data_IF_895782900902
#
_entry.id   IF_895782900902
#
_cell.length_a   1.000
_cell.length_b   1.000
_cell.length_c   1.000
_cell.angle_alpha   90.00
_cell.angle_beta   90.00
_cell.angle_gamma   90.00
#
_symmetry.space_group_name_H-M   'P 1'
#
loop_
_entity.id
_entity.type
_entity.pdbx_description
1 polymer ?
#
# COMPACT_ATOMS: atom_id res chain seq x y z
N UNK A 1 12.18 -40.56 -21.09
CA UNK A 1 12.77 -39.51 -20.88
C UNK A 1 12.01 -37.66 -22.04
N UNK A 2 11.87 -36.57 -22.00
CA UNK A 2 10.94 -36.02 -22.87
C UNK A 2 10.03 -35.25 -22.69
N UNK A 3 8.93 -35.48 -21.43
CA UNK A 3 7.51 -34.76 -21.45
C UNK A 3 8.40 -33.20 -19.96
N UNK A 4 9.30 -33.57 -19.61
CA UNK A 4 9.54 -32.44 -18.54
C UNK A 4 10.85 -31.19 -19.40
N UNK A 5 11.87 -31.41 -20.14
CA UNK A 5 12.35 -30.26 -21.05
C UNK A 5 11.45 -29.55 -21.93
N UNK A 6 10.29 -29.70 -22.58
CA UNK A 6 9.29 -29.13 -22.95
C UNK A 6 8.40 -27.88 -22.25
N UNK A 7 8.18 -28.67 -21.14
CA UNK A 7 7.62 -27.86 -20.02
C UNK A 7 8.23 -26.67 -19.53
N UNK A 8 9.75 -27.07 -19.24
CA UNK A 8 10.31 -26.14 -18.88
C UNK A 8 10.85 -25.07 -19.45
N UNK A 9 10.87 -25.30 -21.35
CA UNK A 9 10.99 -23.95 -22.16
C UNK A 9 9.62 -23.42 -22.55
N UNK A 10 8.37 -24.40 -22.30
CA UNK A 10 6.98 -23.33 -22.53
C UNK A 10 6.90 -22.39 -21.55
N UNK A 11 7.39 -23.02 -20.00
CA UNK A 11 7.66 -22.03 -18.75
C UNK A 11 8.59 -20.57 -19.03
N UNK A 12 9.82 -21.16 -19.80
CA UNK A 12 10.42 -20.01 -19.68
C UNK A 12 9.84 -19.00 -20.95
N UNK A 13 9.70 -19.19 -22.11
CA UNK A 13 8.85 -18.44 -22.66
C UNK A 13 7.71 -17.73 -22.43
N UNK A 14 6.78 -18.17 -21.97
CA UNK A 14 5.72 -17.63 -21.14
C UNK A 14 6.32 -16.38 -20.11
N UNK A 15 7.24 -16.63 -19.23
CA UNK A 15 7.95 -15.76 -18.51
C UNK A 15 8.78 -14.58 -19.05
N UNK A 16 9.21 -15.00 -20.23
CA UNK A 16 10.26 -14.08 -21.70
C UNK A 16 8.83 -12.99 -22.14
N UNK A 17 7.48 -13.63 -22.65
CA UNK A 17 6.81 -12.35 -23.05
C UNK A 17 6.09 -11.83 -22.07
N UNK A 18 5.95 -12.49 -21.00
CA UNK A 18 5.55 -11.57 -19.88
C UNK A 18 6.05 -10.27 -19.19
N UNK A 19 7.52 -10.75 -19.41
CA UNK A 19 8.71 -9.56 -18.94
C UNK A 19 8.70 -8.82 -20.01
N UNK A 20 8.25 -8.54 -21.30
CA UNK A 20 8.47 -8.10 -22.11
C UNK A 20 7.24 -7.02 -22.49
N UNK A 21 5.89 -7.45 -22.42
CA UNK A 21 4.77 -6.54 -22.18
C UNK A 21 4.91 -5.96 -20.87
N UNK A 22 5.18 -6.25 -19.42
CA UNK A 22 5.61 -5.28 -18.24
C UNK A 22 6.40 -4.29 -18.87
N UNK A 23 7.66 -4.40 -19.06
CA UNK A 23 8.15 -3.71 -19.86
C UNK A 23 7.90 -2.91 -20.86
N UNK A 24 6.80 -2.96 -21.77
CA UNK A 24 6.47 -1.87 -22.94
C UNK A 24 5.33 -0.90 -21.87
N UNK A 25 4.81 -1.69 -21.20
CA UNK A 25 3.91 -0.99 -20.06
C UNK A 25 4.60 -0.12 -19.10
N UNK A 26 5.56 -0.58 -18.74
CA UNK A 26 6.17 0.61 -17.46
C UNK A 26 6.99 1.60 -18.60
N UNK A 27 7.51 1.51 -19.52
CA UNK A 27 7.68 2.47 -20.56
C UNK A 27 6.73 3.45 -21.09
N UNK A 28 5.42 2.72 -21.20
CA UNK A 28 4.28 3.61 -21.30
C UNK A 28 4.03 4.75 -20.65
N UNK A 29 3.94 3.81 -18.93
CA UNK A 29 3.47 4.79 -17.92
C UNK A 29 4.13 5.65 -17.41
N UNK A 30 5.68 5.38 -17.16
CA UNK A 30 6.59 6.20 -17.62
C UNK A 30 6.49 7.64 -18.44
N UNK A 31 6.36 7.58 -19.65
CA UNK A 31 5.99 8.39 -20.45
C UNK A 31 5.18 9.69 -20.25
N UNK A 32 3.89 8.67 -19.47
CA UNK A 32 2.88 9.55 -19.34
C UNK A 32 2.96 10.46 -17.69
N UNK A 33 3.66 9.52 -16.88
CA UNK A 33 4.20 10.12 -15.39
C UNK A 33 3.71 11.46 -15.25
N UNK A 34 4.15 12.16 -16.06
CA UNK A 34 4.69 13.78 -15.84
C UNK A 34 3.06 14.40 -16.04
N UNK A 35 2.21 13.67 -16.63
CA UNK A 35 0.27 13.99 -16.69
C UNK A 35 0.18 13.54 -15.38
N UNK A 36 -0.03 12.14 -15.65
CA UNK A 36 -0.69 11.68 -14.05
C UNK A 36 -0.09 11.85 -12.43
N UNK A 37 0.83 12.05 -12.03
CA UNK A 37 1.13 12.14 -11.26
C UNK A 37 1.76 13.42 -10.31
N UNK A 38 1.66 14.20 -9.47
CA UNK A 38 2.49 15.65 -8.78
C UNK A 38 3.64 15.11 -8.18
N UNK A 39 3.61 13.75 -7.61
CA UNK A 39 5.22 13.41 -7.26
C UNK A 39 5.14 11.95 -7.67
N UNK A 40 6.70 11.55 -8.10
CA UNK A 40 7.11 10.18 -8.15
C UNK A 40 8.59 10.27 -7.79
N UNK A 41 8.94 9.34 -6.58
CA UNK A 41 10.00 8.69 -5.85
C UNK A 41 10.17 7.69 -6.62
N UNK A 42 11.22 7.13 -7.14
CA UNK A 42 11.28 5.44 -7.72
C UNK A 42 12.58 5.64 -6.84
N UNK A 43 12.91 4.38 -5.82
CA UNK A 43 14.13 3.92 -5.04
C UNK A 43 13.96 2.06 -5.02
N UNK A 44 15.33 1.86 -5.62
CA UNK A 44 15.86 0.91 -5.63
C UNK A 44 16.38 0.42 -4.38
N UNK A 45 15.95 -0.85 -3.47
CA UNK A 45 16.45 -1.08 -2.12
C UNK A 45 18.03 -2.05 -2.71
N UNK A 46 18.03 -2.67 -1.68
CA UNK A 46 19.66 -3.73 -1.43
C UNK A 46 18.58 -4.94 -1.20
N UNK A 47 17.36 -4.73 -0.53
CA UNK A 47 16.42 -6.11 -0.57
C UNK A 47 15.12 -5.72 -0.27
N UNK A 48 14.35 -6.09 -0.80
CA UNK A 48 13.05 -6.43 -1.09
C UNK A 48 12.28 -5.88 0.42
N UNK A 49 11.21 -5.06 0.55
CA UNK A 49 10.56 -5.21 1.97
C UNK A 49 9.19 -5.40 1.53
N UNK A 50 8.69 -6.71 2.51
CA UNK A 50 7.21 -6.82 2.65
C UNK A 50 6.45 -5.88 2.91
N UNK A 51 6.89 -4.75 3.60
CA UNK A 51 5.86 -3.58 4.60
C UNK A 51 6.78 -2.68 4.47
N UNK A 52 5.32 -1.42 4.11
CA UNK A 52 5.90 0.02 4.28
C UNK A 52 4.87 0.99 5.22
N UNK A 53 5.36 1.64 6.25
CA UNK A 53 4.44 2.85 6.78
C UNK A 53 5.29 3.82 6.89
N UNK A 54 4.04 5.28 6.58
CA UNK A 54 4.66 6.57 7.20
C UNK A 54 5.40 6.43 8.52
N UNK A 55 5.67 7.10 8.95
CA UNK A 55 5.60 7.84 10.42
C UNK A 55 4.80 9.25 10.23
N UNK A 56 4.11 9.85 11.54
CA UNK A 56 3.72 10.65 11.47
C UNK A 56 4.57 12.10 11.61
N UNK A 57 5.25 11.79 11.78
CA UNK A 57 6.77 13.00 11.89
C UNK A 57 7.52 13.70 10.33
N UNK A 58 7.46 15.01 10.48
CA UNK A 58 7.56 15.59 9.55
C UNK A 58 8.61 16.88 9.78
N UNK A 59 9.22 16.94 9.06
CA UNK A 59 10.40 18.22 9.03
C UNK A 59 10.37 18.97 8.18
N UNK A 60 10.57 20.02 7.92
CA UNK A 60 10.17 21.11 7.05
C UNK A 60 11.20 22.28 7.21
N UNK A 61 12.66 21.69 6.99
CA UNK A 61 13.71 23.41 6.96
C UNK A 61 13.69 23.94 6.26
N UNK A 62 13.48 25.70 6.64
CA UNK A 62 13.65 26.91 6.04
C UNK A 62 14.53 26.64 5.00
N UNK A 63 15.59 26.47 5.30
CA UNK A 63 16.65 26.68 4.23
C UNK A 63 16.89 25.59 2.92
N UNK A 64 16.06 24.69 3.00
CA UNK A 64 15.56 24.07 2.02
C UNK A 64 14.19 23.40 1.39
N UNK A 65 14.65 22.88 -0.29
CA UNK A 65 13.31 23.29 -1.12
C UNK A 65 12.19 21.81 -0.42
N UNK A 66 12.47 21.17 0.68
CA UNK A 66 12.11 19.72 0.34
C UNK A 66 11.87 20.12 2.13
N UNK A 67 10.87 18.49 2.39
CA UNK A 67 10.53 18.49 3.52
C UNK A 67 11.12 17.18 3.64
N UNK A 68 11.47 16.41 4.65
CA UNK A 68 12.09 15.48 4.97
C UNK A 68 10.91 14.60 6.03
N UNK A 69 10.75 13.11 5.88
CA UNK A 69 9.51 12.20 5.87
C UNK A 69 10.76 11.28 6.60
N UNK A 70 9.96 10.31 7.69
CA UNK A 70 10.40 8.96 7.62
C UNK A 70 9.26 7.57 7.36
N UNK A 71 9.67 6.98 6.82
CA UNK A 71 9.35 5.59 6.58
C UNK A 71 9.89 4.28 7.40
N UNK A 72 8.72 3.66 7.85
CA UNK A 72 9.36 1.99 8.34
C UNK A 72 9.06 1.31 6.64
N UNK A 73 10.43 0.42 6.96
CA UNK A 73 10.50 -0.74 5.52
C UNK A 73 10.86 -1.79 6.68
N UNK A 74 11.33 -3.08 6.06
CA UNK A 74 11.63 -4.29 6.58
C UNK A 74 12.73 -4.54 5.11
N UNK A 75 13.30 -5.99 5.32
CA UNK A 75 14.19 -6.82 4.35
C UNK A 75 12.94 -8.10 4.80
N UNK A 76 13.58 -8.78 2.92
CA UNK A 76 12.89 -9.98 2.97
C UNK A 76 14.63 -10.48 2.19
N UNK A 77 15.21 -11.10 2.67
CA UNK A 77 16.72 -11.69 2.09
C UNK A 77 16.02 -13.03 2.09
N UNK A 78 15.44 -13.94 2.51
CA UNK A 78 15.31 -15.38 1.90
C UNK A 78 16.57 -15.89 2.81
N UNK A 79 17.21 -15.94 3.57
CA UNK A 79 18.27 -16.38 4.38
C UNK A 79 19.41 -16.27 3.89
N UNK A 80 19.54 -15.58 2.74
CA UNK A 80 20.98 -14.79 1.98
C UNK A 80 21.58 -13.64 2.88
N UNK A 81 21.05 -13.03 3.58
CA UNK A 81 21.82 -12.55 4.20
C UNK A 81 20.84 -11.94 5.96
N UNK A 82 21.46 -10.95 6.71
CA UNK A 82 20.66 -10.84 7.90
C UNK A 82 19.52 -9.29 7.12
N UNK A 83 18.50 -9.98 8.21
CA UNK A 83 17.48 -9.42 8.20
C UNK A 83 16.88 -8.22 8.90
N UNK A 84 16.52 -6.79 8.58
CA UNK A 84 16.78 -5.84 9.48
C UNK A 84 15.26 -4.98 9.34
N UNK A 85 14.54 -4.70 10.68
CA UNK A 85 14.09 -3.82 10.75
C UNK A 85 14.32 -2.32 10.31
N UNK A 86 14.22 -1.56 9.70
CA UNK A 86 14.26 -0.68 9.00
C UNK A 86 13.58 0.85 9.20
N UNK A 87 14.76 1.63 9.00
CA UNK A 87 13.51 3.25 8.96
C UNK A 87 14.83 4.40 8.01
N UNK A 88 13.94 4.84 7.11
CA UNK A 88 14.34 5.41 6.11
C UNK A 88 13.71 6.55 6.18
N UNK A 89 14.61 8.18 5.47
CA UNK A 89 13.95 9.24 4.95
C UNK A 89 13.86 9.32 3.77
N UNK A 90 12.94 9.82 3.91
CA UNK A 90 12.02 10.29 2.05
C UNK A 90 12.53 12.10 2.03
N UNK A 91 12.83 12.14 1.13
CA UNK A 91 13.00 13.88 0.65
C UNK A 91 11.73 14.16 -0.30
N UNK A 92 10.93 15.10 0.17
CA UNK A 92 9.87 15.36 -0.88
C UNK A 92 9.90 16.88 -0.90
N UNK A 93 9.96 17.19 -2.69
CA UNK A 93 9.54 18.89 -2.67
C UNK A 93 8.49 19.46 -1.88
N UNK A 94 9.10 20.87 -1.77
CA UNK A 94 7.78 21.71 -0.94
C UNK A 94 7.16 22.31 -2.51
N UNK A 95 5.98 22.20 -2.16
CA UNK A 95 4.97 23.15 -3.70
C UNK A 95 4.84 24.19 -2.96
N UNK A 96 5.34 25.17 -2.37
CA UNK A 96 4.77 26.50 -2.21
C UNK A 96 5.53 27.75 -2.65
N UNK A 97 5.05 27.48 -4.36
CA UNK A 97 5.78 29.22 -5.39
C UNK A 97 4.57 29.18 -6.62
N UNK A 98 4.50 29.90 -7.13
CA UNK A 98 4.07 30.05 -8.42
C UNK A 98 5.02 29.39 -9.19
N UNK A 99 3.71 28.46 -9.86
CA UNK A 99 4.28 27.80 -10.93
C UNK A 99 4.92 26.06 -10.26
N UNK A 100 4.40 25.94 -8.35
CA UNK A 100 4.62 24.29 -8.23
C UNK A 100 3.40 23.36 -8.68
N UNK A 101 2.61 23.94 -9.23
CA UNK A 101 1.17 22.95 -10.27
C UNK A 101 1.41 22.76 -11.46
N UNK A 102 2.69 23.17 -12.13
CA UNK A 102 2.58 22.64 -13.57
C UNK A 102 4.17 21.48 -13.52
N UNK A 103 3.62 20.77 -13.59
CA UNK A 103 4.77 19.30 -14.25
C UNK A 103 4.54 19.24 -15.62
N UNK A 104 5.63 19.49 -16.63
CA UNK A 104 5.71 19.05 -17.86
C UNK A 104 6.44 18.02 -17.66
N UNK A 105 6.48 17.28 -18.98
CA UNK A 105 7.63 16.23 -19.35
C UNK A 105 9.01 16.48 -19.00
N UNK A 106 9.33 17.83 -19.36
CA UNK A 106 10.80 18.30 -19.05
C UNK A 106 10.68 18.38 -17.52
N UNK A 107 10.08 17.84 -16.67
CA UNK A 107 10.65 17.47 -15.14
C UNK A 107 10.65 16.18 -14.62
N UNK A 108 10.18 15.40 -15.51
CA UNK A 108 10.82 13.84 -15.42
C UNK A 108 12.43 13.31 -15.25
N UNK A 109 12.99 13.14 -14.30
CA UNK A 109 14.24 12.64 -14.56
C UNK A 109 14.24 10.69 -14.97
N UNK A 110 14.25 10.89 -15.96
CA UNK A 110 14.42 9.66 -17.24
C UNK A 110 15.58 8.73 -16.30
N UNK A 111 16.32 9.26 -15.73
CA UNK A 111 17.35 8.44 -15.17
C UNK A 111 17.47 7.27 -14.20
N UNK A 112 16.40 8.60 -13.36
CA UNK A 112 16.08 8.18 -11.65
C UNK A 112 14.63 7.48 -11.43
N UNK A 113 13.72 8.32 -12.73
CA UNK A 113 12.43 7.76 -12.71
C UNK A 113 11.74 8.49 -11.91
N UNK A 114 12.18 9.59 -11.47
CA UNK A 114 11.60 10.81 -10.54
C UNK A 114 10.62 12.03 -10.96
N UNK A 115 9.84 12.60 -10.51
CA UNK A 115 9.01 13.79 -11.15
C UNK A 115 8.91 14.81 -9.48
N UNK A 116 9.18 16.20 -10.22
CA UNK A 116 9.05 17.13 -9.76
C UNK A 116 9.72 17.92 -8.32
N UNK A 117 11.20 18.10 -8.87
CA UNK A 117 12.90 17.61 -8.56
C UNK A 117 13.89 18.32 -8.51
N UNK A 118 14.19 19.46 -10.00
CA UNK A 118 15.07 20.08 -10.54
C UNK A 118 16.12 20.73 -9.21
N UNK A 119 15.39 21.24 -8.07
CA UNK A 119 15.64 22.03 -7.08
C UNK A 119 16.48 21.41 -5.38
N UNK A 120 15.96 19.86 -5.94
CA UNK A 120 17.14 19.07 -4.98
C UNK A 120 18.03 18.32 -5.50
N UNK A 121 19.04 18.28 -4.21
CA UNK A 121 20.90 17.86 -4.51
C UNK A 121 20.36 16.29 -5.18
N UNK A 122 21.43 16.38 -6.15
CA UNK A 122 21.16 14.92 -6.99
C UNK A 122 21.63 13.49 -5.59
N UNK A 123 21.80 13.87 -4.76
CA UNK A 123 21.35 12.83 -3.82
C UNK A 123 20.34 11.90 -3.81
N UNK A 124 20.11 10.73 -3.43
CA UNK A 124 19.09 9.79 -3.53
C UNK A 124 18.12 10.43 -2.32
N UNK A 125 16.99 10.39 -3.25
CA UNK A 125 15.90 10.83 -2.07
C UNK A 125 15.24 9.95 -0.93
N UNK A 126 15.51 8.73 -1.11
CA UNK A 126 15.15 7.69 -0.02
C UNK A 126 16.50 7.37 0.77
N UNK A 127 16.87 7.28 1.75
CA UNK A 127 17.83 7.02 2.48
C UNK A 127 17.28 6.07 4.01
N UNK A 128 18.18 4.89 4.49
CA UNK A 128 17.76 3.89 5.31
C UNK A 128 19.18 5.15 6.43
N UNK A 129 18.26 5.27 7.83
CA UNK A 129 18.98 6.02 9.20
C UNK A 129 19.29 5.35 9.55
N UNK A 130 18.34 3.98 10.24
CA UNK A 130 18.82 3.18 11.03
C UNK A 130 18.02 1.52 10.75
N UNK A 131 18.79 0.46 11.14
CA UNK A 131 18.90 -0.50 10.65
C UNK A 131 18.85 -1.61 12.23
N UNK A 132 17.96 -2.71 12.02
CA UNK A 132 17.97 -3.07 13.65
C UNK A 132 17.65 -4.61 13.46
N UNK A 133 18.54 -5.42 13.66
CA UNK A 133 19.01 -6.68 13.55
C UNK A 133 17.57 -7.45 13.52
N UNK A 134 16.68 -8.07 12.75
CA UNK A 134 15.55 -9.16 13.13
C UNK A 134 15.81 -10.66 12.82
N UNK A 135 15.23 -11.08 13.39
CA UNK A 135 15.44 -12.81 13.03
C UNK A 135 14.40 -13.19 11.75
N UNK A 136 15.28 -13.27 10.82
CA UNK A 136 14.53 -13.50 9.39
C UNK A 136 13.67 -12.44 8.81
N UNK A 137 13.21 -13.10 8.04
CA UNK A 137 11.89 -11.58 7.13
C UNK A 137 11.10 -10.90 7.91
N UNK A 138 11.04 -9.44 7.95
CA UNK A 138 9.85 -8.62 8.14
C UNK A 138 8.63 -8.65 7.95
N UNK A 139 7.63 -9.53 7.75
CA UNK A 139 6.54 -9.62 6.99
C UNK A 139 5.49 -8.48 7.36
N UNK A 140 5.78 -7.66 8.57
CA UNK A 140 4.92 -6.24 8.57
C UNK A 140 5.60 -5.83 9.53
N UNK A 141 5.52 -4.56 9.70
CA UNK A 141 5.87 -3.26 10.56
C UNK A 141 5.12 -2.56 10.62
N UNK A 142 4.49 -2.30 12.16
CA UNK A 142 3.64 -1.47 12.48
C UNK A 142 4.06 -0.70 13.70
N UNK A 143 4.04 0.93 13.86
CA UNK A 143 4.52 1.63 14.93
C UNK A 143 3.10 1.81 15.72
N UNK A 144 3.27 1.85 17.22
CA UNK A 144 2.48 2.51 17.75
C UNK A 144 1.79 4.00 17.68
N UNK A 145 0.27 3.82 17.47
CA UNK A 145 -0.09 5.25 17.05
C UNK A 145 0.32 6.36 18.09
N UNK A 146 0.31 5.94 19.77
CA UNK A 146 0.28 6.87 20.74
C UNK A 146 1.60 7.14 21.02
N UNK A 147 2.29 5.85 20.33
CA UNK A 147 4.25 6.74 20.45
C UNK A 147 4.92 5.50 19.63
N UNK A 148 4.84 6.50 18.21
CA UNK A 148 5.95 5.88 17.26
C UNK A 148 7.28 5.28 17.34
N UNK A 149 7.59 5.18 18.72
CA UNK A 149 8.30 4.88 18.88
C UNK A 149 8.95 3.04 19.24
N UNK A 150 7.90 2.86 19.61
CA UNK A 150 7.18 0.84 19.70
C UNK A 150 7.23 0.74 18.51
N UNK A 151 7.25 -0.42 17.71
CA UNK A 151 7.67 -0.73 16.76
C UNK A 151 7.28 -2.34 17.15
N UNK A 152 5.88 -3.19 16.46
CA UNK A 152 5.44 -4.24 16.42
C UNK A 152 5.90 -4.91 15.50
N UNK A 153 6.49 -5.87 14.96
CA UNK A 153 7.22 -6.88 13.57
C UNK A 153 6.33 -7.94 13.81
N UNK A 154 5.80 -8.73 12.69
CA UNK A 154 5.63 -9.76 12.66
C UNK A 154 6.85 -10.74 12.04
N UNK A 155 7.44 -11.74 12.22
CA UNK A 155 8.47 -12.87 12.09
C UNK A 155 7.90 -13.68 11.19
N UNK A 156 9.02 -14.42 10.53
CA UNK A 156 8.47 -15.84 9.91
C UNK A 156 8.17 -16.85 11.20
N UNK A 157 7.89 -16.59 12.42
CA UNK A 157 7.70 -17.53 13.38
C UNK A 157 6.37 -17.15 13.63
N UNK A 158 5.45 -17.83 14.89
CA UNK A 158 4.53 -17.36 15.35
C UNK A 158 4.51 -15.97 16.64
N UNK A 159 6.16 -15.71 16.65
CA UNK A 159 6.34 -14.37 17.41
C UNK A 159 6.35 -13.38 16.97
N UNK A 160 5.58 -11.88 17.61
CA UNK A 160 4.98 -11.31 17.54
C UNK A 160 6.48 -10.33 18.12
N UNK A 161 7.81 -9.32 17.51
CA UNK A 161 8.98 -8.28 18.49
C UNK A 161 8.07 -7.25 18.52
N UNK A 162 8.57 -6.54 19.37
CA UNK A 162 8.60 -5.00 19.98
C UNK A 162 9.71 -4.39 20.04
N UNK A 163 10.05 -3.36 19.32
CA UNK A 163 11.00 -2.47 19.23
C UNK A 163 11.11 -1.50 19.94
N UNK A 164 11.78 -0.57 21.19
CA UNK A 164 12.05 0.73 21.09
C UNK A 164 13.09 1.26 20.16
N UNK A 165 12.82 1.35 19.18
CA UNK A 165 14.04 2.11 18.21
C UNK A 165 14.86 3.17 18.90
N UNK A 166 14.15 4.12 19.99
CA UNK A 166 16.07 5.02 20.31
C UNK A 166 16.72 3.95 21.13
N UNK A 167 16.57 3.04 21.92
CA UNK A 167 17.30 2.33 22.59
C UNK A 167 18.00 1.54 21.53
N UNK A 168 18.05 1.31 20.44
CA UNK A 168 18.72 0.48 19.41
C UNK A 168 19.92 2.08 18.87
N UNK A 169 21.11 1.30 18.61
CA UNK A 169 22.21 2.04 17.27
C UNK A 169 21.28 2.56 16.21
N UNK A 170 21.85 3.45 15.16
CA UNK A 170 21.77 3.12 13.93
C UNK A 170 22.07 2.53 13.19
N UNK A 171 23.10 1.94 13.84
CA UNK A 171 23.82 0.81 13.12
C UNK A 171 24.03 -0.27 13.84
N UNK A 172 23.17 -1.67 13.36
CA UNK A 172 23.27 -3.13 14.64
C UNK A 172 24.75 -3.52 14.85
N UNK A 173 24.80 -4.13 16.18
CA UNK A 173 25.91 -4.79 16.24
C UNK A 173 26.00 -6.16 15.31
N UNK A 174 27.59 -5.79 14.57
CA UNK A 174 27.85 -6.83 13.93
C UNK A 174 27.86 -8.34 14.18
N UNK A 175 27.88 -8.25 15.22
CA UNK A 175 27.38 -10.01 16.28
C UNK A 175 26.24 -10.49 15.59
N UNK A 176 25.06 -9.98 15.07
CA UNK A 176 23.98 -10.34 14.47
C UNK A 176 23.09 -10.20 15.70
N UNK A 177 22.92 -9.72 17.13
CA UNK A 177 22.62 -9.74 18.49
C UNK A 177 21.21 -9.26 17.97
N UNK A 178 20.21 -10.10 18.34
CA UNK A 178 18.51 -9.50 18.15
C UNK A 178 17.81 -9.34 19.57
N UNK A 179 17.86 -8.13 19.29
CA UNK A 179 17.35 -7.64 21.05
C UNK A 179 16.37 -7.19 20.87
N UNK A 180 15.20 -7.60 20.61
CA UNK A 180 13.32 -6.90 21.01
C UNK A 180 13.44 -6.68 22.53
N UNK A 181 13.04 -5.46 22.75
CA UNK A 181 12.30 -5.09 24.17
C UNK A 181 11.21 -6.42 24.69
N UNK A 182 10.61 -6.31 24.08
CA UNK A 182 9.06 -7.34 24.03
C UNK A 182 8.60 -8.57 22.96
N UNK A 183 8.86 -9.81 23.46
CA UNK A 183 8.78 -11.08 22.81
C UNK A 183 6.75 -11.23 23.16
N UNK A 184 6.27 -10.90 22.07
CA UNK A 184 4.79 -11.15 22.08
C UNK A 184 4.21 -12.64 21.76
N UNK A 185 4.16 -13.86 22.72
CA UNK A 185 4.24 -15.55 22.25
C UNK A 185 2.44 -15.70 22.49
N UNK A 186 2.26 -16.94 21.80
CA UNK A 186 1.20 -17.16 22.01
C UNK A 186 0.96 -17.99 20.44
N UNK A 187 1.14 -17.48 19.55
CA UNK A 187 1.06 -17.82 17.97
C UNK A 187 1.89 -18.80 18.03
N UNK A 188 1.93 -20.00 17.20
CA UNK A 188 2.59 -21.23 16.33
C UNK A 188 3.12 -20.84 14.91
N UNK A 189 2.08 -20.36 14.07
CA UNK A 189 2.19 -20.08 12.97
C UNK A 189 2.46 -18.71 12.28
N UNK A 190 3.62 -18.55 11.11
CA UNK A 190 4.03 -17.31 10.75
C UNK A 190 1.93 -16.57 10.59
N UNK A 191 2.06 -15.37 9.32
CA UNK A 191 1.43 -14.48 9.37
C UNK A 191 1.83 -12.85 9.12
N UNK A 192 0.55 -12.10 8.40
CA UNK A 192 0.73 -11.13 8.30
C UNK A 192 -0.19 -9.57 8.92
N UNK A 193 -1.06 -10.13 8.91
CA UNK A 193 -1.93 -9.40 10.15
C UNK A 193 -1.34 -8.98 11.30
N UNK A 194 -1.54 -7.37 11.52
CA UNK A 194 -0.59 -6.69 12.53
C UNK A 194 -1.71 -5.54 12.67
N UNK A 195 -2.05 -5.05 13.87
CA UNK A 195 -2.40 -3.80 13.88
C UNK A 195 -2.70 -3.41 15.23
N UNK A 196 -1.95 -2.22 15.66
CA UNK A 196 -2.17 -1.07 16.67
C UNK A 196 -3.76 -0.93 16.68
N UNK A 197 -4.17 -0.83 18.03
CA UNK A 197 -5.71 -0.14 18.62
C UNK A 197 -5.22 1.61 18.48
N UNK A 198 -5.76 2.20 17.86
CA UNK A 198 -5.48 3.67 17.70
C UNK A 198 -6.21 4.48 19.21
N UNK A 199 -7.01 3.57 19.54
CA UNK A 199 -7.57 4.01 20.51
C UNK A 199 -7.53 3.79 22.39
N UNK A 200 -7.04 2.84 21.98
CA UNK A 200 -6.13 2.17 23.61
C UNK A 200 -4.54 1.50 23.37
N UNK A 201 -4.12 2.68 23.89
CA UNK A 201 -2.53 2.56 24.10
C UNK A 201 -1.83 0.97 24.19
N UNK A 202 -1.09 0.42 23.71
CA UNK A 202 -0.29 -0.97 24.15
C UNK A 202 -1.02 -1.81 23.74
N UNK A 203 -2.34 -1.70 23.01
CA UNK A 203 -3.01 -2.84 22.50
C UNK A 203 -2.46 -3.18 20.94
N UNK A 204 -2.58 -4.44 20.70
CA UNK A 204 -2.18 -4.91 19.43
C UNK A 204 -2.70 -6.20 19.27
N UNK A 205 -3.06 -6.61 17.98
CA UNK A 205 -3.58 -7.83 17.34
C UNK A 205 -2.72 -8.10 16.54
N UNK A 206 -2.52 -9.46 16.30
CA UNK A 206 -1.69 -10.64 15.36
C UNK A 206 -2.26 -11.51 14.38
N UNK A 207 -2.49 -11.69 13.27
CA UNK A 207 -3.39 -12.89 12.48
C UNK A 207 -2.21 -14.03 12.18
N UNK A 208 -2.26 -15.01 12.20
CA UNK A 208 -1.51 -16.30 12.22
C UNK A 208 -1.97 -17.12 11.30
N UNK A 209 -1.27 -17.70 10.32
CA UNK A 209 -1.32 -19.17 9.74
C UNK A 209 -1.85 -20.07 10.48
N UNK A 210 -1.83 -20.49 11.92
CA UNK A 210 -1.93 -21.25 13.05
C UNK A 210 -3.84 -21.20 13.37
N UNK A 211 -4.37 -20.41 12.29
CA UNK A 211 -5.83 -19.92 12.77
C UNK A 211 -6.35 -19.05 13.43
N UNK A 212 -5.23 -18.51 14.27
CA UNK A 212 -5.51 -17.39 15.42
C UNK A 212 -5.62 -16.10 15.20
N UNK A 213 -6.41 -15.32 16.26
CA UNK A 213 -5.62 -13.83 16.27
C UNK A 213 -5.67 -13.86 17.70
N UNK A 214 -4.48 -13.00 17.99
CA UNK A 214 -4.22 -12.73 19.09
C UNK A 214 -4.31 -11.30 19.35
N UNK A 215 -4.54 -10.91 20.79
CA UNK A 215 -4.46 -9.72 21.57
C UNK A 215 -3.46 -9.59 22.91
N UNK A 216 -2.51 -8.81 22.66
CA UNK A 216 -1.63 -8.46 23.68
C UNK A 216 -2.05 -6.95 24.24
N UNK A 217 -1.42 -6.36 24.96
CA UNK A 217 -1.21 -5.77 25.68
C UNK A 217 0.10 -5.18 26.39
N UNK A 218 0.95 -4.59 25.76
CA UNK A 218 2.20 -4.21 25.98
C UNK A 218 2.94 -3.61 27.18
N UNK A 219 1.65 -2.31 27.55
CA UNK A 219 1.82 -2.27 28.93
C UNK A 219 1.88 -2.90 30.29
N UNK A 220 1.07 -4.44 29.79
CA UNK A 220 1.28 -5.58 31.29
C UNK A 220 2.25 -6.04 31.33
N UNK A 221 4.06 -5.38 30.62
CA UNK A 221 5.25 -6.01 30.56
C UNK A 221 5.78 -5.51 32.27
N UNK A 222 6.21 -6.57 32.64
CA UNK A 222 6.95 -6.86 34.03
C UNK A 222 8.62 -6.71 33.73
N UNK A 223 9.13 -6.12 34.32
CA UNK A 223 10.24 -5.45 34.48
C UNK A 223 11.52 -6.86 34.90
N UNK A 224 11.88 -7.32 34.28
CA UNK A 224 12.36 -8.59 33.90
C UNK A 224 12.37 -9.89 33.30
N UNK A 225 11.40 -9.44 32.90
CA UNK A 225 10.68 -10.85 31.64
C UNK A 225 9.75 -10.22 30.82
N UNK A 226 11.04 -10.09 29.07
CA UNK A 226 10.14 -9.69 28.08
C UNK A 226 9.38 -9.97 27.50
N UNK A 227 8.81 -11.58 28.24
CA UNK A 227 7.92 -12.11 27.01
C UNK A 227 6.55 -11.70 27.41
N UNK A 228 5.33 -11.85 26.71
CA UNK A 228 3.67 -11.85 26.91
C UNK A 228 3.64 -12.71 26.25
N UNK A 229 2.43 -13.21 27.01
CA UNK A 229 1.47 -14.22 26.93
C UNK A 229 0.52 -13.61 26.44
N UNK A 230 -0.12 -13.54 25.29
CA UNK A 230 -1.61 -12.98 24.82
C UNK A 230 -2.52 -13.04 26.00
N UNK A 231 -3.32 -11.53 26.00
CA UNK A 231 -4.23 -11.26 26.38
C UNK A 231 -5.57 -12.36 26.60
N UNK A 232 -5.74 -12.41 25.24
CA UNK A 232 -7.20 -12.99 24.54
C UNK A 232 -6.36 -13.51 23.42
N UNK A 233 -6.76 -15.21 23.22
CA UNK A 233 -6.54 -15.43 21.54
C UNK A 233 -7.98 -16.16 20.98
N UNK A 234 -8.43 -15.59 20.09
CA UNK A 234 -9.39 -15.87 19.04
C UNK A 234 -9.12 -16.90 18.04
N UNK A 235 -10.63 -17.68 18.45
CA UNK A 235 -10.51 -19.00 18.07
C UNK A 235 -11.87 -19.04 17.19
N UNK A 236 -11.95 -18.60 16.20
CA UNK A 236 -13.05 -18.89 15.08
C UNK A 236 -12.90 -19.50 13.41
N UNK A 237 -11.79 -18.91 13.23
CA UNK A 237 -11.05 -18.84 11.85
C UNK A 237 -10.80 -20.99 11.13
N UNK A 238 -11.50 -20.91 10.37
CA UNK A 238 -11.09 -22.72 9.85
C UNK A 238 -9.75 -22.65 9.15
N UNK A 239 -9.35 -21.46 8.70
CA UNK A 239 -7.71 -21.79 7.91
C UNK A 239 -7.16 -20.61 8.26
N UNK A 240 -6.16 -20.34 7.48
CA UNK A 240 -5.22 -19.28 7.85
C UNK A 240 -6.08 -18.02 7.82
N UNK A 241 -5.39 -16.75 8.92
CA UNK A 241 -5.85 -15.73 9.20
C UNK A 241 -5.13 -14.50 8.20
N UNK A 242 -5.63 -14.12 7.14
CA UNK A 242 -4.86 -12.71 6.24
C UNK A 242 -4.84 -12.06 6.92
N UNK A 243 -5.43 -10.96 7.30
CA UNK A 243 -5.79 -9.96 8.16
C UNK A 243 -6.62 -9.54 9.19
N UNK A 244 -6.07 -8.57 9.78
CA UNK A 244 -7.00 -7.89 11.14
C UNK A 244 -6.68 -6.37 11.19
N UNK A 245 -7.88 -5.58 11.17
CA UNK A 245 -7.77 -4.37 11.86
C UNK A 245 -8.74 -3.79 12.47
N UNK A 246 -8.83 -2.82 13.84
CA UNK A 246 -9.22 -2.38 14.75
C UNK A 246 -10.34 -1.23 14.10
N UNK A 247 -11.60 -1.46 14.56
CA UNK A 247 -12.29 -0.05 14.25
C UNK A 247 -11.77 1.09 14.97
N UNK A 248 -12.14 2.40 14.10
CA UNK A 248 -11.44 3.74 14.28
C UNK A 248 -12.08 4.70 15.46
N UNK A 249 -13.76 4.00 15.96
CA UNK A 249 -14.02 4.90 16.61
C UNK A 249 -14.63 3.57 17.86
N UNK A 250 -14.88 2.31 18.06
CA UNK A 250 -14.78 1.77 19.34
C UNK A 250 -13.59 0.91 19.45
N UNK A 251 -13.27 0.89 20.42
CA UNK A 251 -11.71 0.72 21.07
C UNK A 251 -11.73 -1.11 21.32
N UNK A 252 -12.85 -1.18 21.46
CA UNK A 252 -13.07 -2.79 21.65
C UNK A 252 -13.59 -3.65 20.15
N UNK A 253 -13.54 -3.10 19.32
CA UNK A 253 -14.28 -3.54 18.01
C UNK A 253 -13.07 -3.81 16.81
N UNK A 254 -12.79 -5.00 16.10
CA UNK A 254 -12.14 -4.99 15.46
C UNK A 254 -12.61 -6.24 14.50
N UNK A 255 -11.95 -6.05 13.14
CA UNK A 255 -12.30 -7.40 12.28
C UNK A 255 -11.29 -8.28 12.04
N UNK A 256 -11.60 -9.42 11.47
CA UNK A 256 -10.75 -10.29 11.07
C UNK A 256 -11.41 -11.19 9.37
N UNK A 257 -10.24 -11.55 8.54
CA UNK A 257 -10.41 -12.46 7.52
C UNK A 257 -9.83 -13.05 7.43
N UNK A 258 -9.85 -14.02 6.65
CA UNK A 258 -8.64 -15.16 6.18
C UNK A 258 -9.62 -16.08 4.84
N UNK A 259 -8.37 -17.55 4.83
CA UNK A 259 -8.57 -18.10 3.75
C UNK A 259 -10.00 -19.24 4.09
N UNK A 260 -10.53 -19.40 5.25
CA UNK A 260 -11.92 -19.45 5.08
C UNK A 260 -12.86 -18.75 4.42
N UNK A 261 -12.57 -17.52 3.37
CA UNK A 261 -13.38 -16.95 3.26
C UNK A 261 -14.92 -16.33 4.36
N UNK A 262 -14.51 -16.08 5.41
CA UNK A 262 -14.99 -15.52 6.36
C UNK A 262 -14.88 -14.22 6.90
N UNK A 263 -15.60 -13.28 6.84
CA UNK A 263 -15.60 -11.55 7.56
C UNK A 263 -15.95 -12.34 8.99
N UNK A 264 -15.17 -11.78 10.33
CA UNK A 264 -15.86 -11.88 11.68
C UNK A 264 -15.62 -10.44 12.16
N UNK A 265 -16.19 -10.24 12.70
CA UNK A 265 -16.63 -8.92 13.80
C UNK A 265 -16.48 -9.26 15.03
N UNK A 266 -15.48 -8.85 15.84
CA UNK A 266 -14.82 -9.23 16.85
C UNK A 266 -15.71 -8.16 18.36
N UNK A 267 -16.00 -8.46 19.54
CA UNK A 267 -15.96 -7.80 20.15
C UNK A 267 -14.89 -8.19 21.74
N UNK A 268 -14.15 -7.44 21.98
CA UNK A 268 -12.91 -7.87 22.91
C UNK A 268 -13.35 -8.26 24.54
N UNK A 269 -14.52 -7.96 24.49
CA UNK A 269 -15.12 -7.66 25.89
C UNK A 269 -16.27 -9.34 25.86
N UNK A 270 -15.72 -10.07 24.55
CA UNK A 270 -17.00 -10.95 24.44
C UNK A 270 -16.33 -12.43 23.99
N UNK A 271 -16.11 -13.61 24.18
CA UNK A 271 -15.46 -15.14 23.91
C UNK A 271 -16.01 -15.07 22.81
N UNK A 272 -17.16 -14.91 21.83
CA UNK A 272 -17.27 -15.58 20.97
C UNK A 272 -17.17 -14.01 19.49
N UNK A 273 -17.26 -14.38 18.14
CA UNK A 273 -17.49 -13.12 17.37
C UNK A 273 -18.55 -12.38 17.72
N UNK A 274 -19.04 -10.86 17.96
CA UNK A 274 -19.95 -10.09 18.01
C UNK A 274 -21.27 -10.55 16.09
N UNK A 275 -20.60 -10.28 15.25
CA UNK A 275 -20.86 -10.98 13.65
C UNK A 275 -20.27 -11.41 13.08
N UNK A 276 -20.48 -12.23 12.50
CA UNK A 276 -20.16 -12.91 11.20
C UNK A 276 -20.79 -13.17 9.72
N UNK A 277 -19.80 -13.24 8.73
CA UNK A 277 -20.51 -13.04 7.31
C UNK A 277 -19.51 -14.17 6.69
N UNK A 278 -19.96 -15.35 6.53
CA UNK A 278 -19.09 -16.61 6.04
C UNK A 278 -20.04 -16.48 4.62
N UNK A 279 -18.71 -16.79 3.86
CA UNK A 279 -18.53 -16.53 2.02
C UNK A 279 -18.56 -15.42 1.75
N UNK A 280 -18.07 -13.99 2.63
CA UNK A 280 -18.27 -12.78 2.21
C UNK A 280 -17.48 -12.60 0.97
N UNK A 281 -16.65 -13.47 0.49
CA UNK A 281 -16.03 -13.53 -0.88
C UNK A 281 -15.70 -15.06 -1.51
N UNK A 282 -16.00 -15.17 -2.83
CA UNK A 282 -15.54 -16.50 -3.53
C UNK A 282 -14.60 -17.13 -3.72
N UNK A 283 -13.22 -16.44 -2.80
CA UNK A 283 -11.87 -17.20 -2.64
C UNK A 283 -11.35 -16.07 -1.34
N UNK A 284 -10.07 -16.66 -0.71
CA UNK A 284 -9.45 -16.18 0.28
C UNK A 284 -9.31 -14.71 0.27
N UNK A 285 -9.92 -14.32 1.76
CA UNK A 285 -9.75 -12.81 1.78
C UNK A 285 -8.72 -12.57 2.87
N UNK A 286 -8.10 -11.50 2.22
CA UNK A 286 -6.46 -11.04 2.22
C UNK A 286 -6.03 -10.25 2.98
N UNK A 287 -7.22 -9.10 3.02
CA UNK A 287 -7.03 -7.47 3.44
C UNK A 287 -8.36 -7.58 4.08
N UNK A 288 -8.49 -6.60 5.33
CA UNK A 288 -9.46 -6.03 5.87
C UNK A 288 -8.84 -4.80 5.98
N UNK A 289 -10.16 -3.75 5.75
CA UNK A 289 -10.00 -2.03 6.65
C UNK A 289 -10.93 -1.60 6.77
N UNK A 290 -11.19 -1.08 7.77
CA UNK A 290 -12.31 -0.07 8.74
C UNK A 290 -12.10 1.15 7.92
N UNK A 291 -12.94 2.40 7.30
CA UNK A 291 -13.32 3.43 7.44
C UNK A 291 -13.17 4.50 8.55
N UNK A 292 -12.22 5.07 8.10
CA UNK A 292 -11.47 5.73 9.99
C UNK A 292 -12.72 6.78 10.14
N UNK A 293 -13.50 7.47 9.01
CA UNK A 293 -14.30 8.53 9.30
C UNK A 293 -16.01 7.94 9.46
N UNK A 294 -16.08 6.65 9.14
CA UNK A 294 -17.30 5.79 9.34
C UNK A 294 -17.02 4.53 10.02
N UNK A 295 -17.58 4.82 10.96
CA UNK A 295 -17.69 3.72 12.22
C UNK A 295 -18.10 2.35 11.81
N UNK A 296 -19.60 2.62 10.92
CA UNK A 296 -20.42 1.25 10.42
C UNK A 296 -19.39 0.70 9.39
N UNK A 297 -18.39 1.57 8.22
CA UNK A 297 -18.08 0.66 7.08
C UNK A 297 -16.60 0.47 7.23
N UNK A 298 -16.61 -0.92 6.32
CA UNK A 298 -15.00 -1.73 6.26
C UNK A 298 -15.01 -1.97 4.83
N UNK A 299 -13.86 -2.22 4.01
CA UNK A 299 -13.60 -3.24 2.84
C UNK A 299 -13.14 -4.68 3.08
N UNK A 300 -13.19 -5.18 2.43
CA UNK A 300 -12.06 -6.32 2.06
C UNK A 300 -12.25 -6.73 1.01
N UNK A 301 -10.75 -7.34 0.80
CA UNK A 301 -10.19 -7.95 -0.21
C UNK A 301 -9.60 -9.21 -0.33
N UNK A 302 -9.71 -9.79 -1.74
CA UNK A 302 -9.45 -11.12 -1.75
C UNK A 302 -8.82 -11.55 -3.45
N UNK A 303 -8.28 -12.89 -3.34
CA UNK A 303 -8.32 -13.75 -4.33
C UNK A 303 -8.94 -13.60 -5.58
N UNK A 304 -10.22 -13.74 -5.18
CA UNK A 304 -11.47 -13.39 -5.95
C UNK A 304 -10.97 -11.93 -7.02
N UNK A 305 -10.20 -11.16 -6.54
CA UNK A 305 -9.65 -9.67 -7.85
C UNK A 305 -10.48 -8.91 -7.44
N UNK A 306 -11.72 -8.74 -6.32
CA UNK A 306 -12.64 -7.95 -6.23
C UNK A 306 -12.47 -7.27 -4.49
N UNK A 307 -12.83 -6.10 -4.42
CA UNK A 307 -12.98 -5.46 -3.04
C UNK A 307 -14.58 -5.32 -2.88
N UNK A 308 -15.10 -5.89 -1.87
CA UNK A 308 -16.40 -5.86 -1.29
C UNK A 308 -16.34 -4.75 0.04
N UNK A 309 -17.51 -3.81 0.04
CA UNK A 309 -18.05 -2.86 0.74
C UNK A 309 -18.77 -3.54 1.63
N UNK A 310 -18.67 -3.52 2.73
CA UNK A 310 -19.62 -3.71 4.23
C UNK A 310 -20.08 -2.92 5.15
N UNK A 311 -21.15 -2.97 5.46
CA UNK A 311 -22.17 -2.05 6.81
C UNK A 311 -22.23 -3.26 7.84
N UNK A 312 -21.59 -3.01 9.13
CA UNK A 312 -22.12 -3.59 9.93
C UNK A 312 -22.96 -3.62 10.51
N UNK A 313 -24.09 -2.55 10.28
CA UNK A 313 -25.20 -2.53 10.89
C UNK A 313 -26.36 -3.83 9.94
N UNK A 314 -25.84 -4.68 8.58
CA UNK A 314 -26.29 -5.43 7.81
C UNK A 314 -25.14 -6.01 7.32
N UNK A 315 -24.62 -6.76 7.95
CA UNK A 315 -23.16 -7.69 7.70
C UNK A 315 -23.37 -8.75 6.39
N UNK A 316 -24.31 -8.98 6.77
CA UNK A 316 -25.06 -10.68 6.12
C UNK A 316 -25.15 -10.18 4.46
N UNK A 317 -24.77 -8.62 4.14
CA UNK A 317 -25.38 -8.33 2.84
C UNK A 317 -23.99 -7.77 1.90
N UNK A 318 -23.40 -8.15 0.68
CA UNK A 318 -22.49 -7.42 0.10
C UNK A 318 -23.11 -5.49 0.12
N UNK A 319 -23.12 -4.51 0.23
CA UNK A 319 -23.16 -3.52 0.16
C UNK A 319 -23.16 -3.11 -1.54
N UNK A 320 -21.68 -3.20 -1.63
CA UNK A 320 -20.92 -2.99 -3.15
C UNK A 320 -19.58 -4.00 -3.34
N UNK A 321 -19.38 -4.30 -4.48
CA UNK A 321 -18.27 -4.93 -5.31
C UNK A 321 -17.51 -4.26 -6.32
N UNK A 322 -16.45 -3.79 -6.07
CA UNK A 322 -15.56 -3.04 -6.80
C UNK A 322 -15.09 -4.08 -7.62
N UNK A 323 -14.77 -3.65 -8.64
CA UNK A 323 -14.56 -4.74 -9.76
C UNK A 323 -12.98 -3.73 -11.07
N UNK A 324 -12.12 -4.05 -11.20
CA UNK A 324 -10.92 -3.91 -12.03
C UNK A 324 -9.51 -4.17 -11.46
N UNK A 325 -9.49 -5.10 -10.69
CA UNK A 325 -8.33 -5.26 -10.57
C UNK A 325 -8.34 -7.15 -11.43
N UNK A 326 -7.21 -7.39 -11.73
CA UNK A 326 -7.35 -8.88 -12.87
C UNK A 326 -5.89 -10.10 -11.86
N UNK A 327 -6.23 -9.74 -11.00
CA UNK A 327 -5.83 -10.33 -9.92
C UNK A 327 -5.60 -10.24 -8.83
N UNK A 328 -5.15 -11.28 -7.72
CA UNK A 328 -5.42 -10.70 -6.25
C UNK A 328 -5.27 -9.58 -5.21
N UNK A 329 -6.09 -9.63 -4.57
CA UNK A 329 -6.11 -8.07 -3.85
C UNK A 329 -5.40 -8.44 -2.58
N UNK A 330 -4.41 -7.96 -2.15
CA UNK A 330 -3.34 -8.18 -1.10
C UNK A 330 -3.33 -7.31 -0.33
N UNK A 331 -3.68 -6.02 -0.08
CA UNK A 331 -3.64 -4.85 0.70
C UNK A 331 -4.75 -3.75 0.24
N UNK A 332 -5.33 -3.56 1.53
CA UNK A 332 -6.15 -2.48 1.82
C UNK A 332 -6.38 -1.02 2.60
N UNK A 333 -6.03 0.03 2.01
CA UNK A 333 -6.31 0.93 2.98
C UNK A 333 -7.47 2.44 2.52
N UNK A 334 -8.08 2.55 3.80
CA UNK A 334 -8.74 3.58 3.50
C UNK A 334 -7.61 5.11 3.49
N UNK A 335 -7.65 6.10 2.98
CA UNK A 335 -7.51 7.54 3.02
C UNK A 335 -7.77 7.68 4.39
N UNK A 336 -6.96 8.29 4.88
CA UNK A 336 -6.89 9.06 6.56
C UNK A 336 -7.40 10.23 6.69
N UNK A 337 -8.19 10.84 5.48
CA UNK A 337 -8.23 12.65 5.17
C UNK A 337 -9.28 12.64 4.56
N UNK A 338 -10.00 11.65 3.74
CA UNK A 338 -10.92 11.62 2.56
C UNK A 338 -12.07 10.48 2.80
N UNK A 339 -13.29 10.82 3.39
CA UNK A 339 -14.40 9.86 3.99
C UNK A 339 -14.66 8.49 2.83
N UNK A 340 -14.45 8.77 1.72
CA UNK A 340 -15.03 8.04 0.44
C UNK A 340 -14.01 7.58 -0.74
N UNK A 341 -12.54 7.28 0.59
CA UNK A 341 -11.10 7.09 -0.60
C UNK A 341 -11.09 6.25 -0.35
N UNK A 342 -10.50 5.28 -1.05
CA UNK A 342 -9.62 3.85 -0.39
C UNK A 342 -8.73 3.83 -1.64
N UNK A 343 -7.74 2.88 -1.35
CA UNK A 343 -6.93 2.21 -2.32
C UNK A 343 -6.66 0.46 -2.04
N UNK A 344 -6.39 0.37 -3.19
CA UNK A 344 -6.34 -1.51 -2.87
C UNK A 344 -4.78 -1.79 -3.52
N UNK A 345 -4.05 -2.73 -3.41
CA UNK A 345 -2.88 -3.04 -3.78
C UNK A 345 -3.37 -4.84 -4.88
N UNK A 346 -2.47 -4.77 -5.71
CA UNK A 346 -3.04 -6.44 -6.20
C UNK A 346 -1.93 -7.31 -6.61
N UNK A 347 -1.74 -8.74 -6.86
CA UNK A 347 -0.73 -9.27 -7.54
C UNK A 347 -0.85 -8.93 -9.26
N UNK A 348 -1.76 -7.90 -9.79
CA UNK A 348 -1.74 -7.53 -10.95
C UNK A 348 -0.47 -5.97 -11.33
N UNK A 349 0.21 -5.78 -10.39
CA UNK A 349 1.10 -4.76 -10.52
C UNK A 349 0.36 -3.30 -10.20
N UNK A 350 -0.34 -3.31 -9.77
CA UNK A 350 -1.43 -2.16 -10.03
C UNK A 350 -1.88 -1.75 -8.47
N UNK A 351 -2.13 -0.22 -8.21
CA UNK A 351 -2.48 0.11 -7.29
C UNK A 351 -3.37 0.94 -7.42
N UNK A 352 -5.04 0.38 -6.99
CA UNK A 352 -6.00 0.96 -7.44
C UNK A 352 -6.75 2.09 -6.55
N UNK A 353 -7.02 3.72 -6.84
CA UNK A 353 -7.43 4.37 -5.46
C UNK A 353 -9.39 4.61 -6.31
N UNK A 354 -9.69 4.20 -5.18
CA UNK A 354 -11.12 4.36 -5.30
C UNK A 354 -12.37 4.92 -4.83
N UNK A 355 -12.95 5.68 -5.68
CA UNK A 355 -13.92 7.09 -4.93
C UNK A 355 -15.68 6.06 -4.53
N UNK A 356 -15.76 5.94 -3.47
CA UNK A 356 -16.88 5.40 -3.13
C UNK A 356 -18.07 6.72 -3.43
N UNK A 357 -18.11 7.86 -3.71
CA UNK A 357 -18.88 8.92 -4.10
C UNK A 357 -19.44 8.86 -5.48
N UNK A 358 -18.57 8.12 -6.46
CA UNK A 358 -18.97 8.10 -7.44
C UNK A 358 -19.57 7.23 -7.70
N UNK A 359 -20.30 5.89 -6.81
CA UNK A 359 -20.49 4.84 -7.48
C UNK A 359 -22.09 5.20 -7.65
N UNK A 360 -21.95 4.48 -9.08
CA UNK A 360 -23.89 4.22 -9.56
C UNK A 360 -23.51 5.71 -10.38
N UNK A 361 -22.50 6.72 -10.93
CA UNK A 361 -23.07 7.87 -11.51
C UNK A 361 -22.62 7.16 -13.37
N UNK A 362 -23.48 7.79 -14.04
CA UNK A 362 -23.78 7.46 -15.31
C UNK A 362 -22.62 7.71 -15.90
N UNK A 363 -22.26 7.07 -16.83
CA UNK A 363 -20.76 6.89 -17.73
C UNK A 363 -21.36 6.99 -19.30
N UNK A 364 -20.13 7.75 -19.98
CA UNK A 364 -20.73 7.29 -21.69
C UNK A 364 -20.11 5.89 -22.03
N UNK A 365 -20.41 5.57 -23.13
CA UNK A 365 -19.93 3.77 -23.35
C UNK A 365 -18.19 3.81 -23.27
N UNK A 366 -17.72 4.88 -23.82
CA UNK A 366 -16.42 5.17 -23.72
C UNK A 366 -15.58 4.93 -22.34
N UNK A 367 -15.95 6.17 -21.66
CA UNK A 367 -15.62 6.04 -19.94
C UNK A 367 -15.95 4.54 -19.38
N UNK A 368 -16.95 3.69 -19.94
CA UNK A 368 -17.24 2.27 -18.90
C UNK A 368 -16.70 1.49 -19.78
N UNK A 369 -15.46 1.45 -20.89
CA UNK A 369 -14.31 0.74 -21.06
C UNK A 369 -13.25 0.47 -20.34
N UNK A 370 -13.13 1.66 -20.05
CA UNK A 370 -12.09 2.24 -18.88
C UNK A 370 -11.80 1.47 -17.43
N UNK A 371 -13.18 1.84 -17.06
CA UNK A 371 -13.44 0.84 -15.83
C UNK A 371 -14.82 1.47 -15.11
N UNK A 372 -15.10 1.15 -14.27
CA UNK A 372 -16.24 1.47 -13.42
C UNK A 372 -16.49 3.32 -12.60
N UNK A 373 -17.37 3.81 -12.58
CA UNK A 373 -17.28 5.33 -12.52
C UNK A 373 -16.15 5.22 -11.41
N UNK A 374 -16.64 4.46 -10.41
CA UNK A 374 -15.88 5.01 -8.82
C UNK A 374 -14.33 4.19 -8.79
N UNK A 375 -13.77 3.67 -10.05
CA UNK A 375 -12.26 4.20 -10.04
C UNK A 375 -11.64 5.22 -10.52
N UNK A 376 -11.10 6.00 -9.65
CA UNK A 376 -10.65 7.38 -9.78
C UNK A 376 -9.06 7.59 -9.93
N UNK A 377 -8.43 6.60 -9.85
CA UNK A 377 -6.85 6.47 -10.43
C UNK A 377 -6.02 5.16 -10.61
N UNK A 378 -5.56 4.87 -11.31
CA UNK A 378 -4.46 3.39 -11.25
C UNK A 378 -2.92 3.99 -11.22
N UNK A 379 -2.25 3.27 -10.36
CA UNK A 379 -0.92 3.55 -10.09
C UNK A 379 -0.06 2.39 -10.84
N UNK A 380 0.24 2.36 -12.04
CA UNK A 380 1.34 1.46 -13.12
C UNK A 380 2.62 1.44 -12.81
N UNK A 381 2.88 2.13 -11.82
CA UNK A 381 4.63 2.18 -11.54
C UNK A 381 5.45 1.44 -11.48
N UNK A 382 4.43 0.09 -10.76
CA UNK A 382 5.11 -1.07 -10.13
C UNK A 382 5.42 -2.29 -11.35
N UNK A 383 6.83 -2.84 -11.65
CA UNK A 383 6.94 -4.30 -12.26
C UNK A 383 7.05 -5.10 -12.15
N UNK A 384 6.85 -5.40 -10.76
CA UNK A 384 6.11 -6.40 -9.74
C UNK A 384 5.21 -6.21 -8.95
N UNK A 385 4.81 -7.61 -8.03
CA UNK A 385 3.77 -7.25 -7.55
C UNK A 385 3.85 -6.34 -6.04
N UNK A 386 3.23 -5.89 -5.66
CA UNK A 386 3.47 -4.65 -4.85
C UNK A 386 3.04 -5.43 -3.36
N UNK A 387 3.73 -5.26 -2.28
CA UNK A 387 3.25 -6.25 -0.88
C UNK A 387 2.81 -5.11 0.02
N UNK A 388 3.32 -4.39 0.19
CA UNK A 388 2.59 -2.90 0.74
C UNK A 388 2.67 -1.50 0.18
N UNK A 389 1.59 -0.93 1.38
CA UNK A 389 1.01 0.25 0.53
C UNK A 389 1.20 1.53 1.95
N UNK A 390 1.17 2.48 1.74
CA UNK A 390 0.66 3.48 3.21
C UNK A 390 0.09 4.87 2.76
N UNK A 391 -1.13 5.04 2.64
CA UNK A 391 -1.07 6.60 2.81
C UNK A 391 -0.01 7.73 3.41
N UNK A 392 0.21 9.16 3.40
CA UNK A 392 0.83 9.93 3.83
C UNK A 392 -0.14 10.52 5.52
N UNK A 393 0.49 10.25 6.86
CA UNK A 393 -0.50 10.43 7.78
C UNK A 393 -0.48 11.89 7.25
N UNK A 394 -0.13 13.04 6.98
CA UNK A 394 0.05 14.66 7.06
C UNK A 394 -1.22 15.31 6.26
N UNK A 395 -2.11 16.05 6.94
CA UNK A 395 -2.63 16.68 6.11
C UNK A 395 -2.09 17.69 4.92
N UNK A 396 -0.98 18.12 5.34
CA UNK A 396 -0.38 19.19 3.76
C UNK A 396 0.10 17.94 2.73
N UNK A 397 0.32 16.26 3.38
CA UNK A 397 0.77 15.30 1.72
C UNK A 397 -0.64 14.71 1.90
N UNK A 398 -1.72 15.16 1.58
CA UNK A 398 -3.17 14.45 1.40
C UNK A 398 -2.82 13.93 0.00
N UNK A 399 -3.59 13.08 -0.49
CA UNK A 399 -3.13 11.86 -1.76
C UNK A 399 -1.58 11.57 -1.98
N UNK A 400 -0.32 11.64 -0.99
CA UNK A 400 0.31 11.03 -1.13
C UNK A 400 0.96 9.74 -0.53
N UNK A 401 1.33 8.40 -1.75
CA UNK A 401 1.35 7.55 -0.95
C UNK A 401 2.62 6.81 -0.95
N UNK A 402 3.27 5.99 -0.38
CA UNK A 402 4.64 5.04 -0.29
C UNK A 402 3.99 3.55 -0.66
N UNK A 403 4.47 3.16 -1.46
CA UNK A 403 4.45 1.45 -1.97
C UNK A 403 5.44 0.75 -2.31
N UNK A 404 5.85 0.03 -1.70
CA UNK A 404 6.77 -1.14 -2.39
C UNK A 404 6.40 -2.30 -3.03
N UNK A 405 7.37 -3.26 -4.03
CA UNK A 405 6.81 -4.42 -4.52
C UNK A 405 8.59 -4.97 -4.62
N UNK A 406 8.23 -6.35 -4.85
CA UNK A 406 8.68 -7.37 -4.61
C UNK A 406 10.20 -7.40 -5.38
N UNK A 407 9.89 -6.44 -6.19
CA UNK A 407 11.70 -6.49 -6.90
C UNK A 407 12.19 -5.01 -7.13
N UNK A 408 12.09 -5.03 -5.69
CA UNK A 408 13.32 -4.31 -4.77
C UNK A 408 12.97 -2.66 -5.02
N UNK A 409 11.71 -2.43 -5.49
CA UNK A 409 10.93 -0.66 -5.81
C UNK A 409 10.38 -0.58 -4.68
N UNK A 410 10.20 0.72 -3.96
CA UNK A 410 9.80 1.83 -2.89
C UNK A 410 9.22 2.90 -3.90
N UNK A 411 8.40 3.11 -4.34
CA UNK A 411 7.76 4.46 -4.85
C UNK A 411 7.39 5.34 -3.42
N UNK A 412 7.15 6.67 -4.04
CA UNK A 412 6.61 7.84 -3.17
C UNK A 412 6.03 8.06 -4.32
N UNK A 413 4.53 8.18 -4.40
CA UNK A 413 3.82 8.99 -5.65
C UNK A 413 2.66 9.69 -5.08
N UNK A 414 2.54 10.59 -5.80
CA UNK A 414 1.10 11.52 -5.27
C UNK A 414 0.07 11.88 -6.77
N UNK A 415 -0.88 11.38 -7.14
CA UNK A 415 -2.20 11.56 -8.30
C UNK A 415 -1.71 12.98 -8.53
N UNK A 416 -2.00 13.45 -9.88
CA UNK A 416 -2.01 15.01 -10.14
C UNK A 416 -3.45 15.27 -9.49
N UNK A 417 -3.35 16.68 -8.83
CA UNK A 417 -3.95 17.30 -8.53
C UNK A 417 -5.36 17.48 -9.10
N UNK A 418 -4.85 17.35 -10.75
CA UNK A 418 -6.48 17.42 -11.71
C UNK A 418 -7.54 16.17 -11.58
N UNK A 419 -6.79 15.16 -11.06
CA UNK A 419 -7.82 14.16 -10.91
C UNK A 419 -8.83 14.33 -9.58
N UNK A 420 -8.58 15.02 -8.66
CA UNK A 420 -8.84 14.73 -7.00
C UNK A 420 -9.23 15.74 -6.39
N UNK A 421 -8.76 17.70 -7.00
CA UNK A 421 -9.26 18.31 -6.70
C UNK A 421 -10.38 19.28 -6.91
N UNK A 422 -11.15 18.71 -8.12
CA UNK A 422 -12.39 19.12 -9.07
C UNK A 422 -12.19 20.53 -9.53
N UNK A 423 -13.03 21.41 -8.85
CA UNK A 423 -13.28 22.69 -9.51
C UNK A 423 -12.17 23.70 -8.67
N UNK A 424 -11.20 23.03 -7.99
CA UNK A 424 -10.07 23.91 -7.52
C UNK A 424 -8.54 24.62 -8.30
N UNK A 425 -8.92 23.58 -9.26
CA UNK A 425 -8.12 23.38 -10.25
C UNK A 425 -8.21 24.37 -11.18
N UNK A 426 -7.39 25.64 -11.23
CA UNK A 426 -7.76 26.91 -11.89
C UNK A 426 -7.00 26.16 -13.60
N UNK A 427 -7.45 25.95 -14.18
CA UNK A 427 -7.18 25.88 -15.83
C UNK A 427 -6.74 27.55 -16.60
N UNK A 428 -5.37 27.18 -16.74
CA UNK A 428 -4.74 28.08 -17.73
C UNK A 428 -5.51 28.07 -18.94
N UNK A 429 -6.37 29.14 -19.62
CA UNK A 429 -7.02 29.66 -20.66
C UNK A 429 -6.08 29.08 -22.22
N UNK A 430 -4.72 28.68 -22.32
CA UNK A 430 -4.27 28.70 -23.02
C UNK A 430 -3.81 27.29 -23.26
N UNK A 431 -3.63 26.25 -22.37
CA UNK A 431 -3.84 25.17 -22.20
C UNK A 431 -4.72 24.46 -22.75
N UNK A 432 -5.90 25.15 -23.07
CA UNK A 432 -7.21 24.63 -23.53
C UNK A 432 -6.90 25.06 -25.49
N UNK A 433 -6.20 25.44 -25.31
CA UNK A 433 -5.83 26.08 -27.06
C UNK A 433 -4.84 25.29 -27.59
N UNK A 434 -4.00 25.13 -26.55
CA UNK A 434 -2.57 24.29 -27.34
C UNK A 434 -3.09 22.57 -27.69
N UNK A 435 -4.04 22.00 -26.93
CA UNK A 435 -5.03 20.88 -26.78
C UNK A 435 -5.40 20.65 -28.04
N UNK A 436 -6.55 21.66 -28.38
CA UNK A 436 -7.37 22.14 -29.57
C UNK A 436 -6.15 22.37 -30.55
N UNK A 437 -5.11 22.83 -30.93
CA UNK A 437 -4.21 22.80 -31.94
C UNK A 437 -3.76 21.45 -32.46
N UNK A 438 -3.85 20.58 -31.35
CA UNK A 438 -2.95 19.05 -31.49
C UNK A 438 -3.95 18.69 -32.48
N UNK A 439 -5.67 17.95 -32.07
CA UNK A 439 -6.50 17.76 -32.56
C UNK A 439 -6.58 18.26 -34.19
N UNK A 440 -6.81 19.76 -34.07
CA UNK A 440 -6.68 20.22 -35.59
C UNK A 440 -5.45 19.75 -36.35
N UNK A 441 -4.30 19.13 -36.20
CA UNK A 441 -3.28 18.96 -36.45
C UNK A 441 -3.45 17.08 -36.95
N UNK A 442 -3.75 16.92 -36.14
CA UNK A 442 -4.36 15.01 -36.48
C UNK A 442 -5.25 14.84 -37.79
N UNK A 443 -6.61 15.99 -37.67
CA UNK A 443 -7.55 15.52 -38.17
C UNK A 443 -7.10 16.13 -39.84
N UNK A 444 -5.73 17.13 -39.61
CA UNK A 444 -5.22 17.12 -41.07
C UNK A 444 -4.25 16.64 -41.60
N UNK A 445 -3.87 15.99 -40.97
CA UNK A 445 -2.93 14.59 -41.51
C UNK A 445 -4.17 13.51 -41.75
N UNK A 446 -5.11 13.38 -40.95
CA UNK A 446 -5.59 11.99 -42.13
C UNK A 446 -6.72 13.15 -42.65
N UNK A 447 -6.82 13.98 -43.21
CA UNK A 447 -7.38 14.69 -44.72
C UNK A 447 -6.53 14.37 -45.68
N UNK A 448 -5.08 14.44 -45.66
CA UNK A 448 -4.79 14.52 -46.11
C UNK A 448 -3.88 13.50 -46.66
N UNK A 449 -3.94 12.13 -45.79
CA UNK A 449 -3.65 10.97 -45.87
C UNK A 449 -4.84 9.95 -46.94
N UNK A 450 -6.01 10.60 -47.13
CA UNK A 450 -6.86 9.48 -47.51
C UNK A 450 -6.94 10.05 -49.09
N UNK A 451 -6.61 11.13 -50.16
CA UNK A 451 -6.79 11.75 -51.47
C UNK A 451 -5.69 11.07 -52.20
N UNK A 452 -4.56 9.83 -51.78
CA UNK A 452 -4.07 9.66 -53.39
C UNK A 452 -4.03 7.73 -53.33
N UNK A 453 -4.86 7.53 -54.05
CA UNK A 453 -4.87 6.36 -54.79
C UNK A 453 -6.29 6.21 -55.77
N UNK A 454 -6.18 6.72 -56.77
CA UNK A 454 -7.06 6.94 -57.86
C UNK A 454 -6.06 7.27 -58.94
N UNK A 455 -6.18 6.32 -60.25
CA UNK A 455 -5.98 6.38 -61.39
C UNK A 455 -4.37 6.51 -61.98
N UNK A 456 -4.12 5.28 -62.41
CA UNK A 456 -3.13 4.81 -63.43
C UNK A 456 -3.24 3.23 -63.64
#
# INVERSE_FOLDING_TARGET
MRPQDQSMEDDEYAAEEENKTINEEYKTWKKNAPYLYDIVVTHALEWPTLTCQWFPDKESPSDKPYTVHRLLLGTHTSGQSTDFLQIATVSIPKRAGPGSDKLDRTDYDDDRGELGGHSIPPAPRVKVIQRINHPGEVNRARYMPQNPDLIATKTVGGEVLVFDRTKHANEPEKNGTIKADIRLTGQNGEGFGLAWNSLQEGQVLSASEDMTVCLWDVQSYTKGDNTLQPKTTFRAHTSVVGDVDWNHHDQNIFASVGDDKTLFIWDTRQPNPAQTFSNAHDREILAVSFNPSNQNLLVTGSSDKTVILHDLRCLGQKKHTFEGHTDEVLSLQWSPHNETIFASASSDRRINVWDLSAVGNEQTPDDAEDGPPELLFVHGGHTSRPTDFCWAPNEDDQWTVVSAAEDNVVQVWQPTMRIWAGDEVKIDPRELEDSMMEDIQEEKLNVAGSSVSGDD
#
